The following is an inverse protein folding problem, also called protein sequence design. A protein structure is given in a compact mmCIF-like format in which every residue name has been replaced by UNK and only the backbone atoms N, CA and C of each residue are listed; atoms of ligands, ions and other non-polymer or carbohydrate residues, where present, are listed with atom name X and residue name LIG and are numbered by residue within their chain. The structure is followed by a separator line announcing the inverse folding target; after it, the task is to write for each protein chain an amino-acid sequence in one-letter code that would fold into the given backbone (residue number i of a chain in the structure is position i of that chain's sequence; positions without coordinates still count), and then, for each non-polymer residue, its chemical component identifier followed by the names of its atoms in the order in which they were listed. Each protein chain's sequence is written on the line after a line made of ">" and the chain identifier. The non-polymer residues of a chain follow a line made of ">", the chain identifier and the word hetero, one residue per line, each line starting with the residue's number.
data_IF_734365575727
#
_entry.id   IF_734365575727
#
_cell.length_a   1.000
_cell.length_b   1.000
_cell.length_c   1.000
_cell.angle_alpha   90.00
_cell.angle_beta   90.00
_cell.angle_gamma   90.00
#
_symmetry.space_group_name_H-M   'P 1'
#
loop_
_entity.id
_entity.type
_entity.pdbx_description
1 polymer ?
#
# COMPACT_ATOMS: atom_id res chain seq x y z
N UNK A 1 31.80 12.71 -1.03
CA UNK A 1 30.63 10.76 -0.98
C UNK A 1 32.07 10.47 0.52
N UNK A 2 31.06 9.56 1.23
CA UNK A 2 31.22 8.85 2.08
C UNK A 2 32.70 7.23 1.82
N UNK A 3 32.02 6.64 0.97
CA UNK A 3 32.47 5.64 0.00
C UNK A 3 33.24 5.86 -1.14
N UNK A 4 34.12 5.23 -1.37
CA UNK A 4 35.11 4.86 -2.54
C UNK A 4 34.90 4.17 -3.03
N UNK A 5 33.87 3.79 -4.30
CA UNK A 5 33.08 2.42 -4.72
C UNK A 5 31.62 3.18 -5.29
N UNK A 6 30.85 1.90 -5.76
CA UNK A 6 29.93 2.04 -6.01
C UNK A 6 28.93 1.65 -4.97
N UNK A 7 27.90 2.48 -4.89
CA UNK A 7 26.66 2.55 -3.97
C UNK A 7 25.66 1.42 -4.63
N UNK A 8 25.11 0.49 -3.85
CA UNK A 8 24.02 -0.83 -4.54
C UNK A 8 22.95 -0.58 -3.65
N UNK A 9 21.41 -0.25 -4.07
CA UNK A 9 20.38 0.01 -3.62
C UNK A 9 19.40 -0.99 -3.61
N UNK A 10 18.33 -1.69 -2.92
CA UNK A 10 17.24 -2.47 -4.19
C UNK A 10 16.06 -2.07 -3.26
N UNK A 11 15.03 -2.26 -4.50
CA UNK A 11 13.66 -2.14 -3.77
C UNK A 11 12.56 -3.41 -5.10
N UNK A 12 11.77 -3.17 -4.85
CA UNK A 12 10.41 -3.35 -5.89
C UNK A 12 9.45 -2.06 -6.61
N UNK A 13 9.95 -1.28 -6.32
CA UNK A 13 9.62 -0.02 -7.15
C UNK A 13 8.48 -0.24 -7.88
N UNK A 14 7.45 -0.91 -7.00
CA UNK A 14 6.31 -1.43 -8.01
C UNK A 14 4.65 -0.49 -7.29
N UNK A 15 4.35 0.74 -7.24
CA UNK A 15 4.43 1.65 -7.77
C UNK A 15 5.99 2.46 -7.56
N UNK A 16 6.60 3.12 -8.61
CA UNK A 16 7.65 3.85 -7.74
C UNK A 16 6.84 5.29 -7.56
N UNK A 17 7.72 6.00 -6.13
CA UNK A 17 6.94 6.90 -5.57
C UNK A 17 8.15 7.94 -4.58
N UNK A 18 7.90 9.23 -4.22
CA UNK A 18 8.80 9.83 -3.60
C UNK A 18 9.95 9.69 -2.63
N UNK A 19 9.37 7.86 -1.50
CA UNK A 19 10.47 7.86 -0.78
C UNK A 19 11.41 7.10 -1.82
N UNK A 20 11.41 6.41 -2.91
CA UNK A 20 12.03 6.16 -3.97
C UNK A 20 13.17 7.08 -3.99
N UNK A 21 12.51 8.15 -4.73
CA UNK A 21 13.66 9.26 -5.47
C UNK A 21 14.42 9.96 -4.26
N UNK A 22 13.88 10.10 -3.29
CA UNK A 22 14.67 10.93 -1.79
C UNK A 22 15.71 9.30 -1.34
N UNK A 23 15.55 8.45 -1.38
CA UNK A 23 16.71 6.91 -1.12
C UNK A 23 17.80 7.65 -2.56
N UNK A 24 17.09 7.18 -3.66
CA UNK A 24 18.10 7.37 -4.99
C UNK A 24 18.74 8.83 -4.87
N UNK A 25 18.46 9.99 -4.54
CA UNK A 25 19.28 10.66 -4.30
C UNK A 25 20.12 11.20 -3.17
N UNK A 26 19.99 10.38 -2.35
CA UNK A 26 20.79 10.33 -0.76
C UNK A 26 21.86 9.28 -1.06
N UNK A 27 21.38 8.04 -1.51
CA UNK A 27 22.23 7.23 -1.98
C UNK A 27 23.54 7.43 -2.86
N UNK A 28 23.15 8.23 -3.95
CA UNK A 28 24.03 8.74 -5.21
C UNK A 28 25.04 10.02 -5.01
N UNK A 29 25.00 10.57 -3.45
CA UNK A 29 26.21 10.96 -2.63
C UNK A 29 26.75 10.27 -1.86
N UNK A 30 26.67 9.50 -2.07
CA UNK A 30 27.18 8.07 -0.72
C UNK A 30 28.79 7.99 -1.36
N UNK A 31 28.38 7.12 -2.69
CA UNK A 31 30.04 6.87 -3.23
C UNK A 31 29.97 7.60 -5.05
N UNK A 32 30.81 6.76 -5.62
CA UNK A 32 30.96 7.26 -6.70
C UNK A 32 29.92 6.79 -8.14
N UNK A 33 29.47 5.99 -7.56
CA UNK A 33 28.09 5.50 -8.50
C UNK A 33 26.92 4.40 -7.79
N UNK A 34 26.22 4.98 -8.31
CA UNK A 34 24.77 4.16 -7.87
C UNK A 34 24.25 2.85 -8.79
N UNK A 35 24.34 1.74 -8.22
CA UNK A 35 23.50 0.73 -9.06
C UNK A 35 21.94 0.66 -8.26
N UNK A 36 21.38 0.38 -9.12
CA UNK A 36 19.96 -0.27 -8.50
C UNK A 36 19.63 -1.48 -8.46
N UNK A 37 19.64 -2.16 -7.94
CA UNK A 37 18.58 -3.61 -8.33
C UNK A 37 17.01 -3.48 -8.05
N UNK A 38 16.57 -3.77 -8.97
CA UNK A 38 15.18 -4.26 -9.22
C UNK A 38 14.30 -5.14 -8.77
N UNK A 39 13.84 -5.67 -7.39
CA UNK A 39 13.40 -6.61 -7.58
C UNK A 39 12.36 -7.43 -8.73
N UNK A 40 12.63 -8.65 -9.22
CA UNK A 40 11.80 -9.25 -10.60
C UNK A 40 10.29 -9.52 -10.17
N UNK A 41 9.50 -9.56 -11.63
CA UNK A 41 8.61 -9.83 -11.37
C UNK A 41 7.83 -10.71 -10.64
N UNK A 42 8.22 -12.19 -10.94
CA UNK A 42 7.98 -12.75 -9.56
C UNK A 42 8.17 -12.77 -8.42
N UNK A 43 9.41 -11.74 -7.77
CA UNK A 43 9.44 -11.57 -6.50
C UNK A 43 7.93 -10.47 -6.01
N UNK A 44 7.69 -9.61 -6.87
CA UNK A 44 6.61 -9.04 -6.92
C UNK A 44 5.05 -9.85 -6.56
N UNK A 45 5.06 -10.84 -6.95
CA UNK A 45 4.20 -11.55 -7.33
C UNK A 45 4.09 -12.59 -6.47
N UNK A 46 4.86 -13.07 -5.70
CA UNK A 46 5.29 -14.05 -4.02
C UNK A 46 5.18 -12.92 -3.06
N UNK A 47 5.66 -11.94 -3.08
CA UNK A 47 5.58 -10.76 -1.64
C UNK A 47 3.77 -10.49 -1.83
N UNK A 48 3.02 -9.70 -2.71
CA UNK A 48 2.13 -9.16 -2.89
C UNK A 48 0.62 -9.17 -3.77
N UNK A 49 0.98 -10.55 -4.56
CA UNK A 49 0.37 -11.15 -5.42
C UNK A 49 -0.18 -10.61 -6.76
N UNK A 50 0.52 -9.70 -7.18
CA UNK A 50 0.53 -8.64 -8.95
C UNK A 50 1.45 -7.83 -9.17
N UNK A 51 1.92 -7.61 -10.34
CA UNK A 51 2.54 -6.89 -10.69
C UNK A 51 2.12 -5.58 -11.08
N UNK A 52 2.02 -4.42 -10.58
CA UNK A 52 1.46 -2.76 -11.55
C UNK A 52 2.12 -2.51 -12.77
N UNK A 53 3.53 -2.52 -12.50
CA UNK A 53 4.36 -2.29 -13.53
C UNK A 53 5.59 -3.37 -13.91
N UNK A 54 5.49 -3.69 -15.28
CA UNK A 54 6.52 -4.79 -15.58
C UNK A 54 7.97 -4.39 -15.04
N UNK A 55 8.95 -5.57 -15.60
CA UNK A 55 10.23 -5.27 -14.70
C UNK A 55 11.13 -3.86 -15.57
N UNK A 56 10.74 -4.54 -17.05
CA UNK A 56 11.38 -3.59 -18.17
C UNK A 56 11.04 -2.06 -18.17
N UNK A 57 9.60 -2.02 -17.47
CA UNK A 57 9.11 -0.42 -17.40
C UNK A 57 10.24 0.47 -15.86
N UNK A 58 9.88 -0.50 -15.01
CA UNK A 58 10.60 -0.26 -13.96
C UNK A 58 12.29 0.03 -13.97
N UNK A 59 12.85 -0.56 -14.92
CA UNK A 59 14.28 -0.31 -15.31
C UNK A 59 14.80 0.61 -16.03
N UNK A 60 13.91 0.80 -16.91
CA UNK A 60 13.80 2.31 -17.96
C UNK A 60 13.51 2.99 -16.92
N UNK A 61 12.41 3.39 -16.06
CA UNK A 61 12.37 4.31 -15.50
C UNK A 61 13.42 4.74 -14.73
N UNK A 62 13.99 3.63 -13.46
CA UNK A 62 15.13 3.73 -12.67
C UNK A 62 16.43 4.41 -13.14
N UNK A 63 16.62 4.11 -14.66
CA UNK A 63 18.10 4.23 -15.11
C UNK A 63 17.32 5.76 -15.59
N UNK A 64 16.32 6.37 -16.02
CA UNK A 64 15.87 7.80 -15.91
C UNK A 64 16.48 8.97 -14.75
N UNK A 65 16.86 8.62 -13.76
CA UNK A 65 16.63 9.14 -12.38
C UNK A 65 18.24 9.96 -12.29
N UNK A 66 17.88 10.96 -12.34
CA UNK A 66 19.57 11.91 -12.21
C UNK A 66 19.86 10.85 -10.65
N UNK A 67 21.35 10.76 -11.02
CA UNK A 67 22.30 10.14 -10.29
C UNK A 67 22.08 8.85 -9.82
N UNK A 68 21.45 7.81 -10.67
CA UNK A 68 21.69 6.41 -11.55
C UNK A 68 22.39 5.84 -12.36
N UNK A 69 23.73 5.26 -12.11
CA UNK A 69 24.16 4.88 -13.15
C UNK A 69 24.00 3.53 -14.08
N UNK A 70 23.34 2.85 -13.48
CA UNK A 70 22.92 1.89 -13.43
C UNK A 70 21.41 0.73 -12.73
N UNK A 71 20.65 0.48 -13.53
CA UNK A 71 19.47 -0.29 -12.65
C UNK A 71 19.79 -2.02 -13.12
N UNK A 72 19.42 -2.83 -12.48
CA UNK A 72 19.30 -4.10 -12.76
C UNK A 72 18.57 -5.33 -12.58
N UNK A 73 17.74 -5.98 -13.07
CA UNK A 73 16.69 -7.10 -12.31
C UNK A 73 17.51 -7.77 -11.12
N UNK A 74 16.40 -8.36 -10.55
CA UNK A 74 17.36 -9.23 -9.04
C UNK A 74 17.03 -10.41 -10.18
N UNK A 75 18.57 -11.37 -9.76
CA UNK A 75 18.53 -12.56 -10.30
C UNK A 75 18.21 -13.65 -8.94
N UNK A 76 17.26 -13.03 -8.38
CA UNK A 76 17.23 -13.86 -7.31
C UNK A 76 16.12 -15.39 -7.23
N UNK A 77 16.31 -16.41 -6.51
CA UNK A 77 15.27 -17.20 -6.72
C UNK A 77 14.23 -17.29 -4.98
N UNK A 78 14.57 -16.15 -4.03
CA UNK A 78 14.33 -16.46 -2.85
C UNK A 78 13.67 -14.36 -2.77
N UNK A 79 13.43 -14.33 -1.35
CA UNK A 79 12.94 -13.10 -1.30
C UNK A 79 14.25 -12.33 -0.26
N UNK A 80 15.62 -12.24 -1.08
CA UNK A 80 16.65 -11.34 -0.89
C UNK A 80 17.19 -11.37 -2.13
N UNK A 81 17.82 -10.13 -2.04
CA UNK A 81 18.98 -9.73 -3.40
C UNK A 81 20.41 -9.80 -3.42
N UNK A 82 20.44 -11.44 -2.61
CA UNK A 82 21.73 -11.93 -2.38
C UNK A 82 22.86 -12.32 -3.55
N UNK A 83 22.01 -13.09 -4.53
CA UNK A 83 22.34 -13.84 -5.45
C UNK A 83 22.95 -12.59 -6.47
N UNK A 84 22.10 -11.40 -6.55
CA UNK A 84 22.32 -10.45 -7.14
C UNK A 84 23.52 -9.24 -6.64
N UNK A 85 23.63 -9.25 -5.61
CA UNK A 85 24.90 -8.50 -4.95
C UNK A 85 25.94 -9.02 -5.26
N UNK A 86 26.15 -10.61 -4.99
CA UNK A 86 27.26 -11.56 -5.58
C UNK A 86 27.59 -11.55 -6.99
N UNK A 87 26.81 -11.24 -7.87
CA UNK A 87 27.11 -11.40 -9.26
C UNK A 87 27.45 -9.64 -9.75
N UNK A 88 27.05 -8.81 -9.28
CA UNK A 88 27.23 -7.42 -9.36
C UNK A 88 29.43 -7.60 -8.16
N UNK A 89 29.27 -7.91 -7.79
CA UNK A 89 30.86 -7.70 -6.60
C UNK A 89 31.89 -8.40 -7.56
N UNK A 90 31.69 -9.44 -8.33
CA UNK A 90 32.54 -9.82 -9.77
C UNK A 90 33.49 -8.78 -10.36
N UNK A 91 31.87 -7.74 -10.58
CA UNK A 91 32.85 -6.61 -11.42
C UNK A 91 32.15 -5.24 -11.58
N UNK A 92 32.07 -5.33 -10.28
CA UNK A 92 31.79 -3.69 -9.92
C UNK A 92 32.47 -3.74 -8.41
N UNK A 93 33.22 -2.71 -8.42
CA UNK A 93 33.73 -2.22 -6.52
C UNK A 93 32.99 -1.54 -6.01
N UNK A 94 31.93 -2.71 -5.36
CA UNK A 94 30.78 -2.12 -4.37
C UNK A 94 31.45 -1.59 -2.99
N UNK A 95 31.35 -0.35 -2.81
CA UNK A 95 32.03 -0.11 -1.15
C UNK A 95 30.70 -0.19 -0.52
N UNK A 96 29.54 -0.16 -0.83
CA UNK A 96 27.96 0.42 0.45
C UNK A 96 26.98 -0.78 -0.67
N UNK A 97 26.41 -1.20 0.46
CA UNK A 97 25.23 -1.67 0.83
C UNK A 97 23.89 -0.82 0.95
N UNK A 98 23.13 -0.21 0.79
CA UNK A 98 22.81 1.44 1.30
C UNK A 98 21.22 1.62 1.29
N UNK A 99 20.28 0.26 1.87
CA UNK A 99 19.29 0.48 1.46
C UNK A 99 18.34 1.25 2.42
N UNK A 100 17.51 1.60 2.31
CA UNK A 100 16.03 2.40 2.70
C UNK A 100 15.26 1.72 3.65
N UNK A 101 14.59 1.67 5.03
CA UNK A 101 13.69 1.71 5.99
C UNK A 101 13.79 1.10 7.04
N UNK A 102 13.18 0.18 8.11
CA UNK A 102 13.20 0.30 9.58
C UNK A 102 14.29 -0.83 9.49
N UNK A 103 15.15 -0.74 8.99
CA UNK A 103 16.00 -2.19 9.42
C UNK A 103 16.85 -1.20 10.59
N UNK A 104 16.92 -1.82 11.71
CA UNK A 104 18.17 -1.61 12.70
C UNK A 104 19.39 -2.13 13.00
N UNK A 105 19.10 -3.41 12.64
CA UNK A 105 20.29 -4.42 12.66
C UNK A 105 21.06 -5.45 12.15
N UNK A 106 21.82 -6.05 11.57
CA UNK A 106 22.90 -6.54 10.88
C UNK A 106 22.14 -8.12 10.65
N UNK A 107 21.04 -8.55 11.92
CA UNK A 107 20.84 -10.10 11.93
C UNK A 107 19.77 -9.84 11.26
N UNK A 108 18.88 -8.97 11.13
CA UNK A 108 17.32 -8.78 10.27
C UNK A 108 17.34 -9.00 8.93
N UNK A 109 19.14 -8.94 8.08
CA UNK A 109 19.13 -8.11 7.14
C UNK A 109 19.91 -9.94 6.11
N UNK A 110 19.23 -10.67 5.22
CA UNK A 110 19.51 -11.48 4.55
C UNK A 110 21.05 -11.42 4.21
N UNK A 111 20.93 -10.64 3.33
CA UNK A 111 22.19 -9.88 2.73
C UNK A 111 23.55 -8.98 3.51
N UNK A 112 23.49 -9.46 4.86
CA UNK A 112 24.80 -8.65 5.75
C UNK A 112 25.74 -10.25 5.60
N UNK A 113 25.41 -11.50 5.00
CA UNK A 113 26.55 -12.64 5.16
C UNK A 113 27.08 -12.48 3.68
N UNK A 114 26.45 -11.75 2.34
CA UNK A 114 27.00 -11.75 1.13
C UNK A 114 28.08 -10.11 1.24
N UNK A 115 27.30 -9.11 2.14
CA UNK A 115 28.29 -8.13 1.94
C UNK A 115 29.43 -8.29 2.97
N UNK A 116 29.23 -9.08 4.20
CA UNK A 116 30.63 -9.82 4.80
C UNK A 116 31.98 -10.10 3.71
N UNK A 117 31.36 -11.25 3.34
CA UNK A 117 31.93 -12.43 2.30
C UNK A 117 32.97 -11.38 1.41
N UNK A 118 31.95 -9.78 0.76
CA UNK A 118 32.84 -9.19 -0.24
C UNK A 118 33.17 -7.78 0.06
N UNK A 119 33.30 -7.84 1.87
CA UNK A 119 34.13 -6.60 2.01
C UNK A 119 32.83 -5.02 1.91
N UNK A 120 31.74 -5.48 1.65
CA UNK A 120 30.95 -4.25 1.48
C UNK A 120 30.25 -4.27 2.96
N UNK A 121 30.18 -2.71 2.82
CA UNK A 121 29.70 -2.17 3.86
C UNK A 121 28.73 -1.92 3.68
N UNK A 122 27.89 -1.64 5.04
CA UNK A 122 25.60 -1.82 5.04
C UNK A 122 25.83 -0.01 5.44
N UNK A 123 24.70 0.63 4.60
CA UNK A 123 24.50 1.66 5.59
C UNK A 123 22.52 2.11 5.48
N UNK A 124 22.00 2.09 6.51
CA UNK A 124 20.68 1.99 6.92
C UNK A 124 20.20 3.68 7.12
N UNK A 125 18.94 3.35 6.71
CA UNK A 125 18.26 4.67 6.80
C UNK A 125 18.47 6.00 5.80
N UNK A 126 19.24 5.28 4.51
CA UNK A 126 19.21 6.07 3.09
C UNK A 126 18.22 6.81 2.83
N UNK A 127 17.66 7.99 2.84
CA UNK A 127 16.39 8.25 2.18
C UNK A 127 15.45 8.71 3.18
N UNK A 128 16.04 8.41 4.31
CA UNK A 128 14.75 9.17 5.92
C UNK A 128 14.57 7.81 6.17
N UNK A 129 13.19 8.13 6.87
CA UNK A 129 12.33 6.74 7.68
C UNK A 129 11.44 6.57 6.24
N UNK A 130 10.45 5.87 6.96
CA UNK A 130 9.69 5.16 5.86
C UNK A 130 8.51 5.81 5.78
N UNK A 131 8.05 7.09 4.73
CA UNK A 131 7.45 8.03 4.60
C UNK A 131 6.16 7.52 4.31
N UNK A 132 6.49 6.64 2.87
CA UNK A 132 5.43 6.25 2.22
C UNK A 132 5.72 4.74 1.47
N UNK A 133 4.31 3.32 1.40
CA UNK A 133 4.97 2.82 0.96
C UNK A 133 4.35 2.05 -0.90
N UNK A 134 4.48 1.70 -1.59
CA UNK A 134 3.82 1.24 -2.87
C UNK A 134 2.57 0.55 -2.44
N UNK A 135 2.79 -0.56 -1.87
CA UNK A 135 1.30 -1.17 -1.21
C UNK A 135 0.34 0.06 -0.44
N UNK A 136 0.59 0.94 0.01
CA UNK A 136 -0.47 2.30 0.42
C UNK A 136 -1.03 2.83 -1.07
N UNK A 137 -0.12 3.22 -1.40
CA UNK A 137 -0.20 3.80 -3.32
C UNK A 137 -1.97 3.00 -3.91
N UNK A 138 -1.14 1.61 -4.07
CA UNK A 138 -2.24 0.70 -4.61
C UNK A 138 -3.63 0.07 -3.54
N UNK A 139 -3.14 -0.16 -2.65
CA UNK A 139 -3.99 -0.37 -1.90
C UNK A 139 -5.22 -0.04 -1.36
N UNK A 140 -5.18 1.46 -1.59
CA UNK A 140 -7.13 2.09 -1.56
C UNK A 140 -7.73 2.23 -0.31
N UNK A 141 -6.74 1.52 0.95
CA UNK A 141 -7.71 1.56 1.50
C UNK A 141 -7.57 2.32 2.28
N UNK A 142 -8.82 3.48 2.91
CA UNK A 142 -8.53 4.52 3.56
C UNK A 142 -8.97 4.65 4.90
N UNK A 143 -8.24 5.08 6.25
CA UNK A 143 -8.26 4.89 7.48
C UNK A 143 -9.28 5.55 7.89
N UNK A 144 -10.19 5.60 8.56
CA UNK A 144 -11.22 6.82 9.53
C UNK A 144 -11.38 6.18 11.10
N UNK A 145 -11.83 6.87 11.91
CA UNK A 145 -11.86 6.62 13.50
C UNK A 145 -12.75 5.38 13.81
N UNK A 146 -13.75 5.30 13.04
CA UNK A 146 -14.38 4.02 13.28
C UNK A 146 -14.25 2.70 12.13
N UNK A 147 -12.77 2.89 11.71
CA UNK A 147 -12.15 1.67 10.67
C UNK A 147 -11.68 1.86 9.74
N UNK A 148 -11.76 1.24 8.86
CA UNK A 148 -11.33 1.81 7.40
C UNK A 148 -12.44 1.29 6.00
N UNK A 149 -12.32 1.68 4.83
CA UNK A 149 -13.16 1.39 3.55
C UNK A 149 -12.02 1.27 2.79
N UNK A 150 -12.26 0.22 1.44
CA UNK A 150 -11.40 0.40 0.36
C UNK A 150 -12.36 0.85 -0.74
N UNK A 151 -12.10 1.33 -1.86
CA UNK A 151 -13.20 1.10 -3.25
C UNK A 151 -11.52 -0.23 -4.06
N UNK A 152 -12.63 -0.65 -4.50
CA UNK A 152 -12.38 -1.58 -5.77
C UNK A 152 -12.30 -1.26 -7.54
N UNK A 153 -13.75 -0.38 -7.04
CA UNK A 153 -14.22 -0.27 -8.68
C UNK A 153 -15.25 0.74 -8.83
N UNK A 154 -14.95 2.02 -9.68
CA UNK A 154 -15.70 3.00 -9.89
C UNK A 154 -16.47 2.78 -11.76
N UNK A 155 -17.01 2.33 -11.86
CA UNK A 155 -17.65 2.76 -13.21
C UNK A 155 -18.70 3.25 -13.65
N UNK A 156 -19.61 3.26 -14.71
CA UNK A 156 -20.61 4.48 -15.07
C UNK A 156 -21.87 3.72 -14.18
N UNK A 157 -22.48 4.72 -13.26
CA UNK A 157 -23.60 4.27 -12.50
C UNK A 157 -23.18 3.70 -11.38
N UNK A 158 -21.88 2.80 -10.82
CA UNK A 158 -21.52 2.26 -9.83
C UNK A 158 -20.22 2.58 -9.18
N UNK A 159 -19.86 2.58 -7.70
CA UNK A 159 -19.04 2.31 -7.13
C UNK A 159 -19.27 0.73 -6.04
N UNK A 160 -17.88 0.32 -6.27
CA UNK A 160 -18.03 -0.81 -5.11
C UNK A 160 -16.97 -0.33 -4.39
N UNK A 161 -17.74 -1.33 -2.69
CA UNK A 161 -16.47 -0.68 -1.61
C UNK A 161 -16.49 -1.69 -0.56
N UNK A 162 -15.61 -2.18 0.12
CA UNK A 162 -15.75 -2.79 1.53
C UNK A 162 -15.38 -1.79 2.38
N UNK A 163 -16.29 -1.73 3.96
CA UNK A 163 -16.07 -1.44 4.49
C UNK A 163 -15.45 -2.24 5.86
N UNK A 164 -14.60 -1.71 6.69
CA UNK A 164 -14.38 -2.73 8.17
C UNK A 164 -14.72 -1.33 8.95
N UNK A 165 -15.30 -2.28 9.82
CA UNK A 165 -15.84 -1.28 10.80
C UNK A 165 -15.30 -2.09 12.55
N UNK A 166 -14.27 -1.46 13.29
CA UNK A 166 -14.77 -1.92 14.36
C UNK A 166 -15.09 -2.27 15.51
N UNK A 167 -15.03 -2.75 16.34
CA UNK A 167 -15.68 -3.52 17.28
C UNK A 167 -16.60 -2.16 17.89
N UNK A 168 -17.59 -1.81 18.06
CA UNK A 168 -18.44 -1.03 18.90
C UNK A 168 -18.42 0.74 18.37
N UNK A 169 -17.96 0.32 17.21
CA UNK A 169 -17.73 1.64 16.13
C UNK A 169 -19.18 1.92 15.38
N UNK A 170 -19.53 3.28 14.69
CA UNK A 170 -20.37 3.14 14.27
C UNK A 170 -20.38 4.47 12.90
N UNK A 171 -21.22 4.38 12.03
CA UNK A 171 -21.34 5.58 10.99
C UNK A 171 -21.81 6.48 11.55
N UNK A 172 -21.47 7.64 10.68
CA UNK A 172 -22.92 8.90 10.43
C UNK A 172 -24.12 8.39 10.26
N UNK A 173 -25.40 9.04 10.97
CA UNK A 173 -26.72 8.91 10.74
C UNK A 173 -26.36 9.83 9.03
N UNK A 174 -26.88 9.14 8.13
CA UNK A 174 -26.60 9.99 7.07
C UNK A 174 -27.86 9.60 5.78
N UNK A 175 -27.87 10.25 4.75
CA UNK A 175 -29.11 9.94 3.55
C UNK A 175 -28.27 10.61 2.31
N UNK A 176 -28.38 10.01 0.94
CA UNK A 176 -28.16 10.42 -0.36
C UNK A 176 -29.35 10.86 -1.05
N UNK A 177 -28.99 11.94 -1.85
CA UNK A 177 -30.11 12.55 -2.58
C UNK A 177 -30.12 11.89 -4.11
N UNK A 178 -28.82 10.97 -4.59
CA UNK A 178 -28.74 10.63 -5.41
C UNK A 178 -28.46 9.31 -6.07
N UNK A 179 -27.86 8.38 -5.01
CA UNK A 179 -27.78 7.04 -5.31
C UNK A 179 -28.66 6.41 -3.80
N UNK A 180 -28.59 5.07 -4.54
CA UNK A 180 -28.99 3.86 -3.34
C UNK A 180 -27.70 2.94 -3.40
N UNK A 181 -27.85 2.03 -2.11
CA UNK A 181 -26.51 1.35 -2.09
C UNK A 181 -27.21 0.32 -1.72
N UNK A 182 -26.12 -1.13 -2.26
CA UNK A 182 -26.73 -2.32 -1.41
C UNK A 182 -25.26 -2.93 -0.94
N UNK A 183 -25.94 -3.34 0.61
CA UNK A 183 -25.30 -3.57 1.47
C UNK A 183 -24.91 -5.25 1.70
N UNK A 184 -23.81 -5.79 1.76
CA UNK A 184 -23.28 -7.40 1.89
C UNK A 184 -22.67 -8.08 2.91
N UNK A 185 -22.84 -7.97 3.66
CA UNK A 185 -22.12 -8.62 5.20
C UNK A 185 -21.12 -9.84 4.83
N UNK A 186 -19.34 -9.28 4.61
CA UNK A 186 -18.84 -10.88 4.10
C UNK A 186 -18.34 -10.87 5.73
N UNK A 187 -17.93 -10.45 6.53
CA UNK A 187 -18.15 -10.81 8.12
C UNK A 187 -18.74 -10.37 9.41
N UNK A 188 -18.68 -10.78 10.20
CA UNK A 188 -19.64 -10.30 11.25
C UNK A 188 -20.89 -10.08 11.52
N UNK A 189 -21.61 -9.22 12.45
CA UNK A 189 -23.31 -9.03 12.38
C UNK A 189 -22.89 -7.51 12.31
N UNK A 190 -23.52 -6.65 11.20
CA UNK A 190 -24.08 -5.39 10.96
C UNK A 190 -25.26 -5.18 11.69
N UNK A 191 -25.32 -4.10 12.96
CA UNK A 191 -26.89 -3.48 12.94
C UNK A 191 -27.17 -2.57 12.04
N UNK A 192 -28.04 -2.59 10.97
CA UNK A 192 -28.41 -0.99 10.11
C UNK A 192 -29.88 -0.49 10.71
N UNK A 193 -29.61 0.69 10.62
CA UNK A 193 -30.48 1.60 10.74
C UNK A 193 -30.81 2.16 9.56
N UNK A 194 -32.72 2.14 9.11
CA UNK A 194 -32.73 2.21 7.75
C UNK A 194 -33.94 2.97 8.04
N UNK A 195 -34.58 4.35 7.79
CA UNK A 195 -35.60 4.95 8.01
C UNK A 195 -35.99 4.88 9.79
N UNK A 196 -37.68 4.20 9.60
CA UNK A 196 -38.12 3.90 11.13
C UNK A 196 -37.43 2.69 11.24
N UNK A 197 -36.66 1.84 11.36
CA UNK A 197 -36.16 -0.14 11.67
C UNK A 197 -34.98 -0.15 11.77
N UNK A 198 -34.95 -0.34 12.38
CA UNK A 198 -33.53 -0.83 13.08
C UNK A 198 -33.22 -2.81 12.95
N UNK A 199 -32.22 -2.92 12.28
CA UNK A 199 -32.25 -4.86 12.07
C UNK A 199 -30.85 -5.21 12.22
N UNK A 200 -30.38 -6.17 12.66
CA UNK A 200 -29.32 -6.95 12.35
C UNK A 200 -28.92 -7.93 10.88
N UNK A 201 -27.87 -7.79 10.25
CA UNK A 201 -27.46 -8.58 9.19
C UNK A 201 -26.71 -9.36 9.50
N UNK A 202 -26.65 -10.73 9.76
CA UNK A 202 -25.65 -12.04 9.56
C UNK A 202 -24.62 -12.35 8.39
N UNK A 203 -23.70 -12.56 8.69
CA UNK A 203 -22.72 -13.18 7.84
C UNK A 203 -23.50 -13.83 6.28
N UNK A 204 -22.94 -13.61 5.35
CA UNK A 204 -23.80 -13.83 3.66
C UNK A 204 -24.97 -13.44 3.74
N UNK A 205 -25.95 -12.50 4.72
CA UNK A 205 -27.00 -11.61 4.61
C UNK A 205 -26.94 -9.92 3.89
N UNK A 206 -27.82 -9.96 3.20
CA UNK A 206 -27.69 -8.26 2.81
C UNK A 206 -28.93 -7.55 2.53
N UNK A 207 -28.84 -6.19 2.46
CA UNK A 207 -29.72 -5.18 2.09
C UNK A 207 -29.93 -4.24 1.08
N UNK A 208 -30.43 -3.32 0.98
CA UNK A 208 -30.73 -2.66 -0.36
C UNK A 208 -30.91 -1.10 1.04
N UNK A 209 -30.19 0.02 0.63
CA UNK A 209 -30.66 1.17 1.39
C UNK A 209 -31.18 2.08 0.56
N UNK A 210 -32.37 2.33 0.00
CA UNK A 210 -32.77 3.12 -0.66
C UNK A 210 -32.59 4.71 -0.90
N UNK A 211 -32.32 5.04 -1.82
CA UNK A 211 -32.47 6.64 -2.20
C UNK A 211 -33.28 7.48 -0.86
N UNK A 212 -32.77 8.80 -0.50
CA UNK A 212 -33.02 9.65 0.38
C UNK A 212 -33.32 8.65 1.61
N UNK A 213 -32.92 7.61 2.13
CA UNK A 213 -33.50 6.89 3.21
C UNK A 213 -32.65 7.19 3.84
N UNK A 214 -32.88 7.37 5.42
CA UNK A 214 -31.82 7.78 6.29
C UNK A 214 -31.33 6.37 7.02
N UNK A 215 -30.00 6.49 7.20
CA UNK A 215 -29.29 5.31 7.83
C UNK A 215 -27.98 4.90 8.25
N UNK A 216 -27.97 4.11 8.55
CA UNK A 216 -26.92 3.75 9.15
C UNK A 216 -25.98 2.45 9.69
N UNK A 217 -24.84 2.40 9.62
CA UNK A 217 -24.32 0.92 9.59
C UNK A 217 -23.48 0.68 11.06
N UNK A 218 -23.81 0.00 12.03
CA UNK A 218 -22.85 -0.01 13.36
C UNK A 218 -22.25 -1.60 13.55
N UNK A 219 -21.07 -1.36 13.48
CA UNK A 219 -20.67 -3.00 14.76
C UNK A 219 -21.11 -2.77 15.99
N UNK A 220 -21.80 -3.34 16.50
CA UNK A 220 -22.59 -4.14 17.96
C UNK A 220 -21.62 -5.40 18.40
N UNK A 221 -21.02 -5.55 17.41
CA UNK A 221 -20.63 -7.20 17.93
C UNK A 221 -19.23 -7.34 18.20
N UNK A 222 -18.44 -8.58 18.66
CA UNK A 222 -17.39 -8.98 18.92
C UNK A 222 -17.14 -9.12 17.70
N UNK A 223 -15.71 -8.33 18.06
CA UNK A 223 -14.66 -8.43 16.90
C UNK A 223 -15.32 -7.23 15.23
N UNK A 224 -14.53 -7.60 13.81
CA UNK A 224 -14.03 -7.16 13.41
C UNK A 224 -15.85 -7.25 12.02
N UNK A 225 -16.06 -5.72 11.97
CA UNK A 225 -17.72 -6.11 10.86
C UNK A 225 -16.89 -5.53 9.29
N UNK A 226 -17.05 -6.62 8.21
CA UNK A 226 -16.75 -6.55 7.06
C UNK A 226 -18.06 -6.81 5.66
N UNK A 227 -18.47 -5.18 5.29
CA UNK A 227 -19.35 -4.80 4.25
C UNK A 227 -18.87 -4.34 3.12
N UNK A 228 -19.16 -5.53 2.08
CA UNK A 228 -19.23 -5.21 0.90
C UNK A 228 -20.08 -3.98 0.50
N UNK A 229 -20.12 -2.94 -0.58
CA UNK A 229 -21.24 -1.73 -0.34
C UNK A 229 -21.15 -1.84 -2.28
N UNK A 230 -22.60 -1.69 -2.61
CA UNK A 230 -22.10 -1.37 -4.40
C UNK A 230 -23.44 -0.32 -3.82
N UNK A 231 -23.07 1.27 -4.49
CA UNK A 231 -23.59 2.50 -4.57
C UNK A 231 -24.10 2.13 -6.11
N UNK A 232 -25.02 2.69 -6.11
CA UNK A 232 -25.57 3.00 -7.73
C UNK A 232 -26.43 3.77 -7.95
N UNK A 233 -26.20 4.83 -8.93
CA UNK A 233 -26.52 5.96 -8.98
C UNK A 233 -25.97 6.93 -10.17
N UNK A 234 -26.53 8.15 -10.32
CA UNK A 234 -25.73 9.03 -11.83
C UNK A 234 -24.58 9.83 -11.18
N UNK A 235 -25.42 9.77 -10.20
CA UNK A 235 -23.61 10.80 -8.78
C UNK A 235 -23.41 10.22 -7.70
N UNK A 236 -22.34 9.58 -8.03
CA UNK A 236 -21.57 9.35 -7.06
C UNK A 236 -20.05 9.70 -6.40
N UNK A 237 -20.53 10.72 -5.31
CA UNK A 237 -20.12 11.84 -4.88
C UNK A 237 -20.23 11.87 -3.27
N UNK A 238 -19.28 12.44 -2.74
CA UNK A 238 -19.31 12.91 -1.07
C UNK A 238 -19.95 14.04 -1.30
N UNK A 239 -20.10 14.88 -2.19
CA UNK A 239 -21.51 16.19 -2.48
C UNK A 239 -23.14 15.58 -2.48
N UNK A 240 -23.51 14.27 -2.18
CA UNK A 240 -24.03 13.69 -1.99
C UNK A 240 -24.72 13.16 -1.19
N UNK A 241 -24.12 13.68 0.01
CA UNK A 241 -24.27 12.63 2.23
C UNK A 241 -25.03 14.57 2.63
N UNK A 242 -25.95 13.97 2.93
CA UNK A 242 -26.28 14.91 3.85
C UNK A 242 -26.26 14.10 5.09
N UNK A 243 -25.45 14.72 6.20
CA UNK A 243 -24.99 13.78 7.62
C UNK A 243 -25.87 14.38 8.59
N UNK A 244 -26.65 13.73 9.41
CA UNK A 244 -27.19 14.44 10.66
C UNK A 244 -26.89 14.04 11.96
N UNK A 245 -26.14 13.25 12.15
CA UNK A 245 -25.78 12.91 13.40
C UNK A 245 -24.24 12.26 13.02
N UNK A 246 -23.34 13.14 13.79
CA UNK A 246 -21.82 12.26 13.43
C UNK A 246 -20.80 12.32 14.63
N UNK A 247 -20.82 10.99 15.23
CA UNK A 247 -20.16 10.56 16.46
C UNK A 247 -18.24 11.38 16.36
N UNK A 248 -18.07 11.63 15.41
CA UNK A 248 -16.48 11.91 15.14
C UNK A 248 -16.22 13.66 14.58
N UNK A 249 -17.39 14.40 14.79
CA UNK A 249 -17.01 15.84 14.18
C UNK A 249 -16.62 16.01 13.14
N UNK A 250 -16.91 15.56 12.01
CA UNK A 250 -16.26 15.43 10.75
C UNK A 250 -17.76 16.85 9.92
N UNK A 251 -16.97 17.68 9.71
CA UNK A 251 -18.27 18.55 8.96
C UNK A 251 -18.20 18.15 7.47
#
# INVERSE_FOLDING_TARGET
>A
MKFDGAIVISGGFDPIHIGHLRMIKDASKLGTKLIVIANCDRFLVDKKGYVFMPIEERLEILESFDGVDRAVESIDDDMTVCKTIEWLAKDEDIACFANGGDRRNEDDIPESFVCEKYGIEMEFNVGGGKIQSSSSLVGGEVKKPWGSYKTFEKGNGYLLKRMTINQGEILSLQSHENRSEFWYVSEGVATVECDDNTFDLKKHESTNIPQKSKHRLSNNSNGILKVIEVQIGDLLSEDDITRYEDRYARD
#
